data_IF_645774373697
#
_entry.id   IF_645774373697
#
_cell.length_a   1.000
_cell.length_b   1.000
_cell.length_c   1.000
_cell.angle_alpha   90.00
_cell.angle_beta   90.00
_cell.angle_gamma   90.00
#
_symmetry.space_group_name_H-M   'P 1'
#
loop_
_entity.id
_entity.type
_entity.pdbx_description
1 polymer ?
#
# COMPACT_ATOMS: atom_id res chain seq x y z
N UNK A 1 29.96 3.43 23.28
CA UNK A 1 30.02 3.25 21.69
C UNK A 1 28.21 2.39 21.75
N UNK A 2 27.39 3.57 21.57
CA UNK A 2 25.99 2.67 21.82
C UNK A 2 25.53 3.08 20.03
N UNK A 3 25.65 1.95 19.16
CA UNK A 3 25.04 1.96 18.11
C UNK A 3 23.40 1.37 18.32
N UNK A 4 22.61 3.01 17.77
CA UNK A 4 21.36 3.16 17.66
C UNK A 4 21.29 2.53 16.23
N UNK A 5 20.43 1.17 16.34
CA UNK A 5 19.84 0.82 14.82
C UNK A 5 18.07 1.45 14.85
N UNK A 6 18.61 2.88 14.08
CA UNK A 6 17.87 3.32 13.45
C UNK A 6 17.39 2.61 11.82
N UNK A 7 16.46 2.00 12.12
CA UNK A 7 16.31 1.26 10.97
C UNK A 7 14.82 2.24 10.40
N UNK A 8 14.55 2.70 9.09
CA UNK A 8 13.95 3.07 8.03
C UNK A 8 13.35 4.62 8.16
N UNK A 9 12.24 4.49 9.16
CA UNK A 9 11.11 5.53 8.53
C UNK A 9 12.11 6.78 8.97
N UNK A 10 13.12 7.36 9.72
CA UNK A 10 13.42 8.93 9.75
C UNK A 10 14.07 8.99 8.63
N UNK A 11 14.48 8.12 7.55
CA UNK A 11 15.47 8.43 6.22
C UNK A 11 14.38 9.19 5.51
N UNK A 12 12.82 8.63 5.18
CA UNK A 12 12.17 9.37 4.59
C UNK A 12 11.70 10.73 4.76
N UNK A 13 11.86 11.02 5.88
CA UNK A 13 11.14 12.31 6.82
C UNK A 13 12.77 13.23 6.45
N UNK A 14 13.61 13.25 6.88
CA UNK A 14 15.36 13.78 6.61
C UNK A 14 15.69 14.21 5.47
N UNK A 15 15.45 13.25 4.25
CA UNK A 15 15.63 13.57 2.66
C UNK A 15 14.68 14.89 2.23
N UNK A 16 15.36 15.68 2.13
CA UNK A 16 14.66 16.81 1.77
C UNK A 16 15.28 16.90 -0.11
N UNK A 17 15.37 15.57 -0.13
CA UNK A 17 15.66 15.00 -1.43
C UNK A 17 14.91 14.93 -3.12
N UNK A 18 14.32 16.02 -3.71
CA UNK A 18 13.50 15.71 -4.63
C UNK A 18 13.59 14.62 -5.01
N UNK A 19 12.61 13.60 -5.31
CA UNK A 19 12.51 12.53 -6.13
C UNK A 19 11.61 13.45 -7.41
N UNK A 20 12.16 12.58 -8.44
CA UNK A 20 11.69 13.00 -10.10
C UNK A 20 10.23 12.82 -10.00
N UNK A 21 9.47 13.96 -9.63
CA UNK A 21 8.00 14.13 -9.77
C UNK A 21 7.38 15.26 -8.63
N UNK A 22 8.07 14.95 -7.58
CA UNK A 22 7.61 16.41 -6.81
C UNK A 22 8.29 17.42 -7.51
N UNK A 23 6.92 18.84 -7.40
CA UNK A 23 7.23 19.90 -8.12
C UNK A 23 7.20 20.94 -6.92
N UNK A 24 7.19 20.66 -6.04
CA UNK A 24 7.12 21.40 -4.74
C UNK A 24 7.56 21.11 -3.20
N UNK A 25 8.29 21.41 -1.96
CA UNK A 25 8.53 21.25 -0.89
C UNK A 25 6.89 21.27 0.20
N UNK A 26 6.28 19.78 -0.80
CA UNK A 26 5.59 19.54 0.38
C UNK A 26 5.56 18.11 0.89
N UNK A 27 5.30 17.48 2.06
CA UNK A 27 5.34 16.45 2.60
C UNK A 27 4.34 15.58 1.55
N UNK A 28 4.83 14.19 1.63
CA UNK A 28 4.24 13.21 0.60
C UNK A 28 3.15 12.53 1.24
N UNK A 29 1.83 12.69 0.87
CA UNK A 29 0.74 11.84 1.29
C UNK A 29 0.50 10.23 0.66
N UNK A 30 0.81 9.70 1.36
CA UNK A 30 0.81 8.24 1.09
C UNK A 30 -0.76 7.50 1.55
N UNK A 31 -1.61 7.08 0.54
CA UNK A 31 -2.58 6.37 0.89
C UNK A 31 -2.46 4.79 1.34
N UNK A 32 -3.28 4.56 2.46
CA UNK A 32 -3.27 2.94 2.57
C UNK A 32 -4.73 2.47 2.28
N UNK A 33 -5.00 1.51 1.41
CA UNK A 33 -5.86 0.35 1.76
C UNK A 33 -5.29 -0.69 1.65
N UNK A 34 -6.92 -1.77 1.94
CA UNK A 34 -7.09 -3.56 1.78
C UNK A 34 -7.27 -3.90 0.08
N UNK A 35 -6.65 -4.53 -0.09
CA UNK A 35 -6.95 -5.11 -1.03
C UNK A 35 -7.84 -5.82 -1.12
N UNK A 36 -9.40 -6.13 -1.54
CA UNK A 36 -10.30 -6.71 -1.57
C UNK A 36 -11.32 -6.64 -0.37
N UNK A 37 -11.28 -5.15 0.35
CA UNK A 37 -12.51 -4.76 1.21
C UNK A 37 -12.57 -4.03 0.93
N UNK A 38 -14.12 -3.82 0.45
CA UNK A 38 -15.08 -4.42 0.72
C UNK A 38 -14.73 -6.00 -0.39
N UNK A 39 -14.33 -5.68 -1.29
CA UNK A 39 -14.00 -6.97 -2.66
C UNK A 39 -13.15 -6.23 -3.56
N UNK A 40 -12.84 -6.77 -5.06
CA UNK A 40 -11.77 -6.28 -5.59
C UNK A 40 -12.59 -5.46 -6.72
N UNK A 41 -13.65 -5.17 -6.78
CA UNK A 41 -14.27 -4.05 -7.93
C UNK A 41 -14.09 -2.97 -6.49
N UNK A 42 -14.77 -2.66 -5.88
CA UNK A 42 -14.47 -1.85 -4.65
C UNK A 42 -13.17 -1.18 -4.71
N UNK A 43 -12.04 -1.62 -5.13
CA UNK A 43 -10.89 -1.90 -4.72
C UNK A 43 -10.25 -1.19 -5.74
N UNK A 44 -10.66 -1.40 -7.32
CA UNK A 44 -10.14 -0.56 -8.33
C UNK A 44 -11.00 1.33 -7.99
N UNK A 45 -11.95 0.79 -7.32
CA UNK A 45 -12.62 2.57 -7.48
C UNK A 45 -12.44 3.42 -6.34
N UNK A 46 -11.99 2.46 -5.32
CA UNK A 46 -10.77 3.39 -3.90
C UNK A 46 -9.53 3.75 -4.85
N UNK A 47 -8.96 3.00 -5.36
CA UNK A 47 -7.76 3.33 -6.23
C UNK A 47 -8.14 4.50 -6.66
N UNK A 48 -8.96 4.36 -7.75
CA UNK A 48 -9.24 5.80 -8.82
C UNK A 48 -9.77 7.31 -8.08
N UNK A 49 -10.58 7.30 -6.72
CA UNK A 49 -10.84 7.41 -6.05
C UNK A 49 -9.28 8.16 -5.35
N UNK A 50 -8.74 7.78 -4.69
CA UNK A 50 -7.38 8.12 -4.32
C UNK A 50 -6.18 9.12 -5.26
N UNK A 51 -6.44 8.41 -6.35
CA UNK A 51 -5.56 8.73 -7.56
C UNK A 51 -6.67 10.68 -8.34
N UNK A 52 -7.42 10.25 -7.83
CA UNK A 52 -8.22 11.74 -8.05
C UNK A 52 -8.16 12.96 -7.21
N UNK A 53 -7.91 12.42 -6.00
CA UNK A 53 -7.93 13.09 -4.45
C UNK A 53 -6.38 13.83 -4.45
N UNK A 54 -5.48 12.92 -5.21
CA UNK A 54 -4.21 13.29 -5.57
C UNK A 54 -2.86 13.25 -4.68
N UNK A 55 -3.04 12.11 -3.92
CA UNK A 55 -2.46 11.03 -3.64
C UNK A 55 -0.71 11.32 -4.09
N UNK A 56 0.27 11.08 -3.42
CA UNK A 56 1.65 10.57 -3.89
C UNK A 56 1.93 9.22 -4.33
N UNK A 57 1.32 8.21 -3.16
CA UNK A 57 1.75 6.65 -3.54
C UNK A 57 0.90 6.62 -2.64
N UNK A 58 0.19 5.17 -3.39
CA UNK A 58 -0.68 4.60 -3.03
C UNK A 58 -0.13 2.91 -2.31
N UNK A 59 -0.21 2.65 -0.76
CA UNK A 59 0.26 1.23 -0.30
C UNK A 59 -1.28 0.59 -0.65
N UNK A 60 -1.02 -0.81 -1.11
CA UNK A 60 -2.04 -1.71 -1.31
C UNK A 60 -1.63 -2.69 -0.61
N UNK A 61 -2.37 -2.93 0.69
CA UNK A 61 -1.99 -4.21 1.38
C UNK A 61 -2.69 -5.18 1.15
N UNK A 62 -1.84 -6.36 0.94
CA UNK A 62 -2.12 -7.87 0.59
C UNK A 62 -2.85 -8.60 1.94
N UNK A 63 -3.83 -9.31 1.58
CA UNK A 63 -4.56 -9.96 3.02
C UNK A 63 -3.30 -10.82 3.19
N UNK A 64 -3.05 -10.73 4.61
CA UNK A 64 -2.69 -12.43 5.05
C UNK A 64 -3.18 -12.71 6.28
N UNK A 65 -3.02 -14.50 6.77
CA UNK A 65 -3.50 -14.82 7.70
C UNK A 65 -3.41 -14.20 9.23
N UNK A 66 -1.92 -13.74 9.43
CA UNK A 66 -1.14 -13.42 10.84
C UNK A 66 -1.00 -12.55 11.13
N UNK A 67 -1.85 -11.23 11.18
CA UNK A 67 -1.63 -9.88 10.50
C UNK A 67 -0.95 -9.44 12.30
N UNK A 68 0.02 -9.82 12.80
CA UNK A 68 0.41 -9.09 14.65
C UNK A 68 0.76 -7.86 14.80
N UNK A 69 1.53 -7.16 13.67
CA UNK A 69 1.66 -5.75 13.32
C UNK A 69 0.92 -4.86 13.01
N UNK A 70 -0.42 -5.23 12.75
CA UNK A 70 -1.46 -4.11 12.63
C UNK A 70 -2.58 -4.04 13.76
N UNK A 71 -2.94 -2.74 13.62
CA UNK A 71 -3.97 -2.19 14.62
C UNK A 71 -5.70 -3.07 13.77
N UNK A 72 -6.44 -2.67 14.98
CA UNK A 72 -7.69 -3.60 14.97
C UNK A 72 -8.09 -3.82 13.77
N UNK A 73 -8.43 -1.77 13.04
CA UNK A 73 -8.83 -1.72 11.68
C UNK A 73 -8.27 -2.30 10.29
N UNK A 74 -6.98 -2.67 10.70
CA UNK A 74 -6.04 -3.32 9.64
C UNK A 74 -6.51 -4.79 9.62
N UNK A 75 -6.46 -5.03 10.59
CA UNK A 75 -6.70 -6.71 10.95
C UNK A 75 -8.26 -7.10 10.84
N UNK A 76 -9.46 -6.28 10.79
CA UNK A 76 -10.19 -5.95 10.33
C UNK A 76 -10.75 -6.42 8.47
N UNK A 77 -9.45 -5.44 8.09
CA UNK A 77 -9.97 -5.70 6.85
C UNK A 77 -9.36 -6.83 5.86
N UNK A 78 -8.17 -7.23 6.24
CA UNK A 78 -7.73 -7.98 6.01
C UNK A 78 -8.34 -9.27 6.41
N UNK A 79 -9.10 -9.30 7.34
CA UNK A 79 -10.14 -10.25 7.62
C UNK A 79 -10.97 -10.63 6.69
N UNK A 80 -12.11 -9.45 6.23
CA UNK A 80 -13.19 -8.85 5.30
C UNK A 80 -12.17 -9.51 3.78
N UNK A 81 -11.30 -8.87 3.58
CA UNK A 81 -10.77 -9.10 2.06
C UNK A 81 -10.06 -10.89 2.19
N UNK A 82 -9.90 -11.51 3.07
CA UNK A 82 -9.40 -13.06 3.35
C UNK A 82 -10.53 -13.93 2.97
N UNK A 83 -11.95 -13.56 3.40
CA UNK A 83 -13.24 -13.77 3.50
C UNK A 83 -13.96 -13.80 1.34
N UNK A 84 -13.28 -12.74 1.42
CA UNK A 84 -13.99 -12.56 -0.04
C UNK A 84 -12.83 -13.32 -1.03
N UNK A 85 -11.84 -14.14 -0.45
CA UNK A 85 -11.30 -14.80 -1.37
C UNK A 85 -10.01 -13.75 -2.24
N UNK A 86 -9.60 -13.25 -1.75
CA UNK A 86 -8.63 -12.18 -1.92
C UNK A 86 -7.39 -13.14 -2.26
N UNK A 87 -6.59 -13.09 -3.37
CA UNK A 87 -5.50 -13.51 -3.77
C UNK A 87 -4.38 -12.59 -4.24
N UNK A 88 -3.11 -12.86 -3.87
CA UNK A 88 -1.95 -12.38 -4.88
C UNK A 88 -2.30 -12.08 -5.94
N UNK A 89 -2.72 -12.52 -6.95
CA UNK A 89 -2.60 -13.34 -8.34
C UNK A 89 -3.55 -12.17 -8.74
N UNK A 90 -4.81 -12.11 -7.92
CA UNK A 90 -5.86 -11.23 -8.44
C UNK A 90 -5.34 -9.73 -7.77
N UNK A 91 -4.69 -9.50 -7.38
CA UNK A 91 -3.88 -8.00 -6.62
C UNK A 91 -3.19 -7.72 -7.95
N UNK A 92 -2.15 -8.47 -7.98
CA UNK A 92 -0.93 -8.20 -9.82
C UNK A 92 -1.88 -7.95 -10.80
N UNK A 93 -2.60 -8.50 -10.95
CA UNK A 93 -3.95 -8.68 -12.13
C UNK A 93 -4.27 -6.87 -12.06
N UNK A 94 -5.19 -6.72 -10.89
CA UNK A 94 -5.96 -5.88 -10.29
C UNK A 94 -4.26 -4.95 -10.34
N UNK A 95 -3.61 -4.38 -10.38
CA UNK A 95 -2.11 -3.67 -10.44
C UNK A 95 -2.03 -3.47 -12.08
N UNK A 96 -1.68 -4.31 -12.60
CA UNK A 96 -1.50 -4.56 -13.49
C UNK A 96 -2.44 -3.92 -14.85
N UNK A 97 -3.81 -3.87 -14.57
CA UNK A 97 -4.83 -3.27 -15.36
C UNK A 97 -4.96 -1.96 -14.95
N UNK A 98 -4.69 -1.51 -14.06
CA UNK A 98 -4.71 0.27 -13.38
C UNK A 98 -3.34 0.61 -14.09
N UNK A 99 -2.24 -0.15 -14.57
CA UNK A 99 -1.23 0.88 -14.82
C UNK A 99 -1.27 0.96 -16.53
N UNK A 100 -2.46 0.76 -17.37
CA UNK A 100 -2.92 0.55 -18.34
C UNK A 100 -2.93 2.52 -18.67
N UNK A 101 -3.63 3.16 -17.32
CA UNK A 101 -4.27 4.66 -17.09
C UNK A 101 -3.68 5.44 -16.09
N UNK A 102 -2.84 4.92 -15.29
CA UNK A 102 -1.99 5.14 -13.89
C UNK A 102 -1.10 5.41 -14.04
N UNK A 103 0.02 6.47 -13.81
CA UNK A 103 0.92 6.31 -13.14
C UNK A 103 1.60 6.61 -11.72
N UNK A 104 0.09 7.18 -10.96
CA UNK A 104 0.54 7.25 -9.26
C UNK A 104 1.34 5.85 -8.81
N UNK A 105 2.53 5.93 -8.24
CA UNK A 105 3.43 5.00 -7.76
C UNK A 105 2.61 3.99 -6.86
N UNK A 106 2.74 2.75 -7.00
CA UNK A 106 1.62 1.83 -5.94
C UNK A 106 3.01 0.82 -5.71
N UNK A 107 2.81 0.72 -4.22
CA UNK A 107 3.63 -0.29 -3.22
C UNK A 107 2.28 -1.14 -2.62
N UNK A 108 2.68 -2.40 -2.52
CA UNK A 108 2.34 -3.43 -2.29
C UNK A 108 2.70 -3.77 -0.78
N UNK A 109 2.13 -3.06 0.05
CA UNK A 109 2.77 -3.74 1.40
C UNK A 109 1.82 -5.19 1.69
N UNK A 110 2.99 -6.34 2.10
CA UNK A 110 3.15 -7.46 2.57
C UNK A 110 3.90 -7.59 3.36
N UNK A 111 3.48 -8.92 4.07
CA UNK A 111 4.36 -9.61 5.03
C UNK A 111 5.38 -10.55 4.47
N UNK A 112 6.02 -10.86 4.80
CA UNK A 112 7.55 -11.47 4.03
C UNK A 112 6.95 -12.83 3.97
N UNK A 113 6.00 -13.45 4.44
CA UNK A 113 5.25 -14.97 4.53
C UNK A 113 5.00 -15.26 3.49
N UNK A 114 3.77 -14.31 2.95
CA UNK A 114 3.21 -14.48 1.62
C UNK A 114 3.79 -14.66 0.15
N UNK A 115 4.98 -13.74 0.21
CA UNK A 115 5.87 -14.10 -0.66
C UNK A 115 6.92 -14.95 -0.77
N UNK A 116 7.11 -16.22 0.25
CA UNK A 116 7.87 -17.11 0.17
C UNK A 116 7.63 -18.45 0.22
N UNK A 117 6.06 -18.80 0.68
CA UNK A 117 5.38 -19.69 0.80
C UNK A 117 4.57 -20.34 -0.66
#
# INVERSE_FOLDING_TARGET
MSIKSRIGWEFLCESNQKSPGFTKWNKALVAFYTAGDPDMDASKEIFAVIEKNGADIVEIGVPFSDPLADGPTIQASLHRSLNNGTTLKKIIRMVADIRKTSELPVVLMTSFNPIFV
#
